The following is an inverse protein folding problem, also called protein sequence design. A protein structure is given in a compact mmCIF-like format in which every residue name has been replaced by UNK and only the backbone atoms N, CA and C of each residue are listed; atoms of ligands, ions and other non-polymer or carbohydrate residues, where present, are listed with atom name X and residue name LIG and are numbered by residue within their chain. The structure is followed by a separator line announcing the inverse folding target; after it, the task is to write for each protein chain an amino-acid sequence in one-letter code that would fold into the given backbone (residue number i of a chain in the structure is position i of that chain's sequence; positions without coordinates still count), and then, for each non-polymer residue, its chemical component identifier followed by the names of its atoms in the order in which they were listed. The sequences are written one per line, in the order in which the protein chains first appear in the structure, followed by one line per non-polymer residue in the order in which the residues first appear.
data_IF_657636289501
#
_entry.id   IF_657636289501
#
_cell.length_a   1.000
_cell.length_b   1.000
_cell.length_c   1.000
_cell.angle_alpha   90.00
_cell.angle_beta   90.00
_cell.angle_gamma   90.00
#
_symmetry.space_group_name_H-M   'P 1'
#
loop_
_entity.id
_entity.type
_entity.pdbx_description
1 polymer ?
#
# COMPACT_ATOMS: atom_id res chain seq x y z
N UNK A 1 -33.99 -8.93 -15.27
CA UNK A 1 -32.99 -8.12 -16.46
C UNK A 1 -31.87 -8.47 -15.77
N UNK A 2 -30.76 -9.59 -16.35
CA UNK A 2 -29.66 -10.02 -16.44
C UNK A 2 -28.59 -8.37 -15.77
N UNK A 3 -28.02 -9.06 -14.74
CA UNK A 3 -26.66 -7.65 -14.63
C UNK A 3 -25.94 -7.37 -15.82
N UNK A 4 -25.37 -8.91 -16.90
CA UNK A 4 -24.63 -8.63 -17.74
C UNK A 4 -25.22 -7.07 -18.78
N UNK A 5 -26.49 -7.07 -19.07
CA UNK A 5 -27.41 -6.47 -19.39
C UNK A 5 -27.33 -4.84 -19.13
N UNK A 6 -26.99 -4.33 -17.54
CA UNK A 6 -26.66 -3.49 -16.91
C UNK A 6 -24.85 -2.89 -17.64
N UNK A 7 -24.04 -3.17 -17.24
CA UNK A 7 -22.78 -3.51 -17.86
C UNK A 7 -22.50 -3.25 -19.44
N UNK A 8 -23.24 -3.65 -20.60
CA UNK A 8 -22.40 -3.44 -21.85
C UNK A 8 -23.60 -1.84 -21.84
N UNK A 9 -24.53 -1.11 -21.16
CA UNK A 9 -25.33 -0.09 -21.26
C UNK A 9 -24.10 1.00 -20.66
N UNK A 10 -23.38 0.47 -19.67
CA UNK A 10 -22.83 1.54 -19.38
C UNK A 10 -21.45 1.79 -20.55
N UNK A 11 -20.65 0.87 -20.91
CA UNK A 11 -20.07 1.09 -21.78
C UNK A 11 -19.99 1.79 -23.10
N UNK A 12 -21.62 1.80 -23.47
CA UNK A 12 -21.57 2.43 -25.18
C UNK A 12 -22.27 4.04 -24.45
N UNK A 13 -21.64 4.84 -23.51
CA UNK A 13 -21.96 6.14 -23.94
C UNK A 13 -20.58 6.80 -23.84
N UNK A 14 -19.60 6.33 -24.18
CA UNK A 14 -18.28 6.95 -23.76
C UNK A 14 -18.13 6.70 -25.57
N UNK A 15 -18.53 7.33 -26.49
CA UNK A 15 -18.37 7.60 -27.95
C UNK A 15 -19.46 8.64 -28.82
N UNK A 16 -19.08 9.50 -28.72
CA UNK A 16 -19.86 10.04 -30.06
C UNK A 16 -20.89 11.19 -29.36
N UNK A 17 -20.77 12.64 -29.72
CA UNK A 17 -21.34 13.49 -30.49
C UNK A 17 -21.67 14.49 -30.29
N UNK A 18 -20.88 15.82 -29.81
CA UNK A 18 -21.28 17.04 -30.04
C UNK A 18 -20.32 18.17 -31.39
N UNK A 19 -21.35 17.54 -32.68
CA UNK A 19 -20.93 18.64 -33.80
C UNK A 19 -21.89 20.33 -33.65
N UNK A 20 -20.91 21.10 -33.54
CA UNK A 20 -21.04 22.22 -34.85
C UNK A 20 -20.55 23.49 -34.09
N UNK A 21 -19.37 24.49 -35.38
CA UNK A 21 -19.62 24.20 -36.45
C UNK A 21 -18.27 25.08 -37.03
N UNK A 22 -18.10 24.90 -38.44
CA UNK A 22 -17.09 26.02 -39.04
C UNK A 22 -15.77 26.46 -38.76
N UNK A 23 -14.66 26.60 -39.90
CA UNK A 23 -14.61 26.69 -41.39
C UNK A 23 -13.26 26.62 -41.44
N UNK A 24 -12.87 26.52 -42.69
CA UNK A 24 -11.54 26.68 -43.40
C UNK A 24 -10.33 25.43 -43.49
N UNK A 25 -10.57 24.09 -44.62
CA UNK A 25 -10.00 24.32 -45.99
C UNK A 25 -8.33 24.32 -45.44
N UNK A 26 -7.79 22.88 -46.79
CA UNK A 26 -6.72 21.98 -47.12
C UNK A 26 -6.19 21.52 -46.59
N UNK A 27 -5.78 20.34 -47.38
CA UNK A 27 -6.12 19.62 -48.65
C UNK A 27 -4.97 18.42 -48.88
N UNK A 28 -5.50 17.55 -49.22
CA UNK A 28 -4.48 16.39 -50.07
C UNK A 28 -4.13 15.09 -48.79
N UNK A 29 -4.38 13.63 -48.98
CA UNK A 29 -3.33 12.43 -49.13
C UNK A 29 -3.74 11.20 -48.59
N UNK A 30 -4.72 10.19 -49.51
CA UNK A 30 -4.91 9.07 -49.58
C UNK A 30 -4.68 8.93 -51.53
N UNK A 31 -4.33 7.73 -51.88
CA UNK A 31 -4.97 6.41 -51.45
C UNK A 31 -3.62 5.18 -51.76
N UNK A 32 -3.77 3.99 -51.38
CA UNK A 32 -3.64 2.53 -52.51
C UNK A 32 -3.11 1.21 -51.82
N UNK A 33 -3.28 0.11 -51.30
CA UNK A 33 -4.05 -0.57 -52.05
C UNK A 33 -2.93 -2.10 -52.48
N UNK A 34 -3.15 -3.22 -51.66
CA UNK A 34 -3.44 -4.68 -52.24
C UNK A 34 -2.74 -5.14 -51.13
N UNK A 35 -3.36 -6.54 -50.73
CA UNK A 35 -4.03 -7.46 -51.46
C UNK A 35 -2.84 -8.69 -52.25
N UNK A 36 -2.82 -9.63 -51.24
CA UNK A 36 -3.10 -11.37 -51.77
C UNK A 36 -2.61 -12.54 -50.71
N UNK A 37 -3.88 -13.02 -50.68
CA UNK A 37 -4.07 -14.60 -50.62
C UNK A 37 -2.86 -15.31 -51.11
N UNK A 38 -2.84 -17.06 -50.48
CA UNK A 38 -3.05 -18.06 -50.75
C UNK A 38 -2.74 -18.91 -49.82
N UNK A 39 -4.12 -19.98 -49.58
CA UNK A 39 -3.94 -21.57 -49.21
C UNK A 39 -2.84 -22.43 -49.11
N UNK A 40 -2.88 -23.16 -47.93
CA UNK A 40 -2.95 -24.64 -48.32
C UNK A 40 -2.67 -25.60 -46.83
N UNK A 41 -3.51 -26.14 -46.36
CA UNK A 41 -3.71 -27.12 -45.52
C UNK A 41 -3.42 -29.03 -45.44
N UNK A 42 -2.98 -29.90 -45.01
CA UNK A 42 -3.35 -31.28 -45.22
C UNK A 42 -2.25 -31.20 -43.45
N UNK A 43 -3.58 -31.95 -42.63
CA UNK A 43 -4.82 -32.91 -42.84
C UNK A 43 -4.17 -34.24 -42.00
N UNK A 44 -4.32 -34.76 -40.72
CA UNK A 44 -4.21 -36.30 -40.52
C UNK A 44 -3.46 -35.93 -38.92
N UNK A 45 -4.24 -36.54 -37.79
CA UNK A 45 -4.78 -37.50 -37.53
C UNK A 45 -5.55 -37.90 -35.81
N UNK A 46 -6.67 -38.48 -35.75
CA UNK A 46 -7.28 -38.90 -34.25
C UNK A 46 -6.97 -40.11 -34.63
N UNK A 47 -6.82 -41.47 -33.51
CA UNK A 47 -7.67 -41.28 -32.44
C UNK A 47 -6.79 -42.15 -31.26
N UNK A 48 -7.24 -42.48 -30.02
CA UNK A 48 -8.94 -42.66 -29.51
C UNK A 48 -8.66 -42.44 -27.83
N UNK A 49 -9.24 -42.58 -26.74
CA UNK A 49 -9.34 -43.19 -25.86
C UNK A 49 -8.88 -44.34 -25.02
N UNK A 50 -8.20 -44.47 -23.96
CA UNK A 50 -8.48 -45.64 -23.01
C UNK A 50 -8.41 -45.49 -21.43
N UNK A 51 -9.72 -45.03 -20.73
CA UNK A 51 -9.64 -45.55 -19.06
C UNK A 51 -10.09 -46.77 -19.47
N UNK A 52 -10.02 -47.46 -18.32
CA UNK A 52 -10.50 -47.45 -17.26
C UNK A 52 -9.78 -48.44 -15.77
N UNK A 53 -9.72 -47.37 -14.63
CA UNK A 53 -9.98 -47.87 -13.10
C UNK A 53 -9.55 -49.04 -12.67
N UNK A 54 -9.51 -49.56 -11.48
CA UNK A 54 -9.39 -48.15 -10.17
C UNK A 54 -8.72 -49.30 -9.11
N UNK A 55 -7.52 -48.53 -8.50
CA UNK A 55 -6.50 -49.03 -7.19
C UNK A 55 -6.63 -48.40 -5.96
N UNK A 56 -7.84 -48.86 -5.49
CA UNK A 56 -7.86 -49.29 -3.68
C UNK A 56 -7.26 -48.44 -2.84
N UNK A 57 -8.57 -47.69 -2.04
CA UNK A 57 -8.51 -47.06 -1.04
C UNK A 57 -7.35 -48.10 0.12
N UNK A 58 -6.02 -47.58 0.36
CA UNK A 58 -5.96 -47.70 1.54
C UNK A 58 -5.99 -46.73 2.56
N UNK A 59 -6.73 -47.06 4.21
CA UNK A 59 -7.13 -45.76 4.68
C UNK A 59 -5.82 -45.97 5.66
N UNK A 60 -5.31 -45.10 5.79
CA UNK A 60 -3.82 -44.59 6.62
C UNK A 60 -4.74 -44.06 7.79
N UNK A 61 -5.09 -44.68 8.78
CA UNK A 61 -5.53 -44.01 10.37
C UNK A 61 -5.07 -43.08 10.92
N UNK A 62 -5.34 -41.63 11.00
CA UNK A 62 -5.20 -40.39 11.36
C UNK A 62 -4.71 -40.89 13.18
N UNK A 63 -3.86 -40.77 13.39
CA UNK A 63 -3.24 -40.49 14.70
C UNK A 63 -3.43 -39.04 15.73
N UNK A 64 -4.87 -39.32 16.23
CA UNK A 64 -5.10 -38.25 17.06
C UNK A 64 -4.47 -37.46 18.11
N UNK A 65 -3.51 -36.61 17.44
CA UNK A 65 -2.78 -35.68 18.14
C UNK A 65 -3.56 -35.17 19.75
N UNK A 66 -2.98 -35.38 20.79
CA UNK A 66 -3.73 -35.43 22.11
C UNK A 66 -3.40 -33.50 22.22
N UNK A 67 -4.37 -32.48 22.70
CA UNK A 67 -4.53 -30.93 23.04
C UNK A 67 -3.22 -31.23 23.75
N UNK A 68 -2.07 -30.43 23.10
CA UNK A 68 -1.07 -29.76 23.76
C UNK A 68 -1.50 -28.46 24.45
N UNK A 69 -1.86 -28.76 25.96
CA UNK A 69 -2.45 -27.57 26.87
C UNK A 69 -1.36 -26.97 26.73
N UNK A 70 -1.63 -25.43 26.08
CA UNK A 70 -0.53 -24.17 26.17
C UNK A 70 -0.84 -23.72 27.11
N UNK A 71 0.02 -24.26 28.77
CA UNK A 71 0.23 -23.35 29.53
C UNK A 71 1.51 -22.54 29.50
N UNK A 72 1.59 -21.07 30.23
CA UNK A 72 2.09 -20.33 30.58
C UNK A 72 2.83 -19.61 29.36
N UNK A 73 2.79 -17.92 28.68
CA UNK A 73 2.21 -17.17 29.47
C UNK A 73 3.56 -16.70 30.80
N UNK A 74 4.42 -15.64 30.53
CA UNK A 74 5.29 -15.39 31.26
C UNK A 74 6.60 -16.19 31.01
N UNK A 75 7.33 -14.94 30.01
CA UNK A 75 8.85 -15.16 30.08
C UNK A 75 9.91 -14.63 28.52
N UNK A 76 9.02 -14.52 27.40
CA UNK A 76 9.37 -14.15 26.53
C UNK A 76 8.33 -12.63 26.04
N UNK A 77 9.23 -11.26 26.92
CA UNK A 77 8.77 -10.04 26.25
C UNK A 77 9.58 -9.76 24.83
N UNK A 78 9.36 -10.27 23.98
CA UNK A 78 9.52 -10.50 22.47
C UNK A 78 10.22 -9.42 22.77
N UNK A 79 11.34 -8.76 22.20
CA UNK A 79 11.87 -7.87 21.96
C UNK A 79 11.88 -7.98 20.60
N UNK A 80 10.47 -6.73 20.52
CA UNK A 80 10.23 -6.10 19.39
C UNK A 80 11.45 -5.16 18.63
N UNK A 81 11.49 -4.76 17.85
CA UNK A 81 13.19 -4.42 17.90
C UNK A 81 12.21 -2.44 17.76
N UNK A 82 11.19 -2.36 17.12
CA UNK A 82 10.77 -0.89 17.50
C UNK A 82 9.61 -0.95 18.82
N UNK A 83 9.51 -1.43 19.88
CA UNK A 83 9.56 -1.30 21.78
C UNK A 83 9.70 -0.25 21.90
N UNK A 84 10.54 0.71 22.03
CA UNK A 84 10.69 2.10 22.09
C UNK A 84 10.09 3.00 21.33
N UNK A 85 9.61 3.04 20.55
CA UNK A 85 8.91 3.74 19.62
C UNK A 85 7.26 3.31 19.73
N UNK A 86 7.12 2.40 19.62
CA UNK A 86 5.30 1.86 19.95
C UNK A 86 5.01 2.09 21.28
N UNK A 87 5.53 2.55 22.37
CA UNK A 87 5.95 2.61 23.73
C UNK A 87 5.50 4.18 23.71
N UNK A 88 5.88 5.13 22.87
CA UNK A 88 5.27 6.62 23.05
C UNK A 88 3.69 6.79 22.31
N UNK A 89 3.22 5.76 21.17
CA UNK A 89 2.03 6.02 21.06
C UNK A 89 0.62 5.57 21.66
N UNK A 90 1.64 5.10 23.33
CA UNK A 90 0.28 4.97 24.40
C UNK A 90 -0.59 6.18 24.49
N UNK A 91 -1.97 6.41 24.24
CA UNK A 91 -2.59 7.38 24.83
C UNK A 91 -2.89 8.38 23.84
N UNK A 92 -2.20 8.25 22.04
CA UNK A 92 -2.48 9.23 21.28
C UNK A 92 -3.57 8.52 20.69
N UNK A 93 -4.38 9.60 19.91
CA UNK A 93 -5.68 9.32 19.33
C UNK A 93 -4.94 10.22 17.95
N UNK A 94 -4.78 8.82 17.09
CA UNK A 94 -4.04 9.25 15.38
C UNK A 94 -5.06 8.17 14.61
N UNK A 95 -5.30 9.25 13.79
CA UNK A 95 -6.02 8.70 12.52
C UNK A 95 -5.06 8.33 11.40
N UNK A 96 -4.09 9.19 11.74
CA UNK A 96 -2.99 9.76 9.92
C UNK A 96 -1.67 9.64 10.29
N UNK A 97 -0.93 9.05 9.57
CA UNK A 97 0.18 8.52 9.73
C UNK A 97 0.71 8.27 8.46
N UNK A 98 2.14 9.50 8.70
CA UNK A 98 2.84 9.53 8.25
C UNK A 98 4.53 8.72 8.13
N UNK A 99 4.81 8.29 7.37
CA UNK A 99 6.48 7.15 7.62
C UNK A 99 7.37 7.86 6.37
N UNK A 100 8.49 8.22 6.78
CA UNK A 100 9.43 8.53 6.08
C UNK A 100 10.64 7.68 5.98
N UNK A 101 10.92 6.79 5.10
CA UNK A 101 12.00 5.91 5.01
C UNK A 101 11.53 4.92 5.64
N UNK A 102 10.61 4.10 5.00
CA UNK A 102 10.13 2.73 5.87
C UNK A 102 10.88 1.75 5.26
N UNK A 103 12.33 1.50 4.84
CA UNK A 103 13.11 0.42 4.88
C UNK A 103 12.67 -1.27 4.85
N UNK A 104 12.68 -1.53 5.39
CA UNK A 104 11.87 -3.26 5.65
C UNK A 104 10.78 -3.30 6.41
N UNK A 105 10.10 -2.23 6.32
CA UNK A 105 8.91 -2.39 6.15
C UNK A 105 8.39 -3.18 7.66
N UNK A 106 9.09 -3.93 8.61
CA UNK A 106 9.05 -4.26 9.66
C UNK A 106 7.99 -3.40 10.86
N UNK A 107 8.72 -2.11 10.99
CA UNK A 107 8.52 -0.92 11.47
C UNK A 107 7.12 -0.60 11.32
N UNK A 108 6.47 -0.25 10.50
CA UNK A 108 5.03 0.24 9.61
C UNK A 108 4.06 -0.91 10.15
N UNK A 109 4.32 -2.12 10.21
CA UNK A 109 4.18 -2.93 10.54
C UNK A 109 3.55 -2.94 12.23
N UNK A 110 4.62 -2.72 12.99
CA UNK A 110 5.04 -2.53 14.36
C UNK A 110 4.16 -1.43 14.85
N UNK A 111 4.08 -0.04 14.11
CA UNK A 111 3.46 1.22 14.18
C UNK A 111 2.16 0.67 14.35
N UNK A 112 1.75 0.38 13.26
CA UNK A 112 -0.17 -0.19 12.76
C UNK A 112 -0.55 -1.00 14.08
N UNK A 113 0.04 -2.01 14.24
CA UNK A 113 -0.23 -2.82 15.45
C UNK A 113 -0.86 -2.26 16.24
N UNK A 114 0.48 -1.42 17.03
CA UNK A 114 0.92 -0.30 18.09
C UNK A 114 -0.41 0.45 18.39
N UNK A 115 -1.01 1.31 17.53
CA UNK A 115 -1.84 1.84 17.33
C UNK A 115 -3.48 1.24 17.43
N UNK A 116 -3.76 0.21 16.41
CA UNK A 116 -4.88 -0.50 16.50
C UNK A 116 -5.15 -1.07 17.77
N UNK A 117 -4.10 -1.62 18.54
CA UNK A 117 -3.87 -1.85 19.81
C UNK A 117 -4.70 -1.03 20.73
N UNK A 118 -4.27 0.16 20.65
CA UNK A 118 -4.64 1.32 21.53
C UNK A 118 -6.04 1.53 21.17
N UNK A 119 -6.42 1.77 19.91
CA UNK A 119 -8.19 2.44 19.64
C UNK A 119 -7.91 1.18 18.10
N UNK A 120 -8.72 0.35 18.97
CA UNK A 120 -9.53 -0.90 17.78
C UNK A 120 -10.26 -0.74 16.91
N UNK A 121 -11.23 0.64 17.24
CA UNK A 121 -12.22 1.03 16.34
C UNK A 121 -11.20 1.79 15.27
N UNK A 122 -10.59 2.56 15.30
CA UNK A 122 -9.78 3.83 14.68
C UNK A 122 -9.76 3.50 13.48
N UNK A 123 -9.81 4.06 12.39
CA UNK A 123 -9.63 3.82 11.31
C UNK A 123 -8.56 5.06 10.26
N UNK A 124 -7.36 3.80 10.59
CA UNK A 124 -5.79 4.53 9.86
C UNK A 124 -5.68 4.71 9.13
N UNK A 125 -5.41 6.15 8.40
CA UNK A 125 -4.79 6.09 7.11
C UNK A 125 -3.38 6.50 7.42
N UNK A 126 -2.92 5.44 6.61
CA UNK A 126 -0.69 5.10 7.04
C UNK A 126 -0.98 5.44 5.29
N UNK A 127 0.26 6.35 5.13
CA UNK A 127 0.89 7.28 4.62
C UNK A 127 2.17 6.66 4.55
N UNK A 128 3.31 5.89 3.45
CA UNK A 128 4.42 5.44 3.20
C UNK A 128 5.06 6.14 2.13
N UNK A 129 6.25 7.71 2.24
CA UNK A 129 7.00 8.08 1.39
C UNK A 129 8.52 7.19 1.48
N UNK A 130 9.09 6.82 0.36
CA UNK A 130 10.23 5.82 0.73
C UNK A 130 10.30 5.93 -1.15
N UNK A 131 11.48 5.93 -1.84
CA UNK A 131 11.93 5.08 -3.13
C UNK A 131 11.85 3.71 -3.13
N UNK A 132 11.84 3.11 -1.79
CA UNK A 132 11.44 1.38 -1.93
C UNK A 132 12.44 0.94 -2.60
N UNK A 133 12.34 -0.21 -3.98
CA UNK A 133 13.60 -0.70 -4.56
C UNK A 133 14.40 0.09 -5.67
N UNK A 134 13.63 1.35 -5.78
CA UNK A 134 14.73 2.18 -6.29
C UNK A 134 15.52 2.71 -5.11
N UNK A 135 15.93 2.66 -3.97
CA UNK A 135 16.76 2.90 -3.36
C UNK A 135 17.53 2.03 -2.40
N UNK A 136 17.51 0.76 -2.93
CA UNK A 136 17.98 -0.45 -2.33
C UNK A 136 16.84 -1.15 -1.28
N UNK A 137 15.85 -0.60 -1.23
CA UNK A 137 14.53 -0.66 0.45
C UNK A 137 13.79 -2.07 -0.36
N UNK A 138 12.81 -2.05 0.84
CA UNK A 138 11.64 -3.05 0.48
C UNK A 138 11.08 -2.80 -0.91
N UNK A 139 10.74 -4.55 -2.19
CA UNK A 139 9.81 -4.55 -3.31
C UNK A 139 8.57 -3.66 -2.71
N UNK A 140 8.20 -2.77 -3.61
CA UNK A 140 6.64 -2.42 -3.25
C UNK A 140 5.75 -3.27 -2.58
N UNK A 141 5.41 -4.30 -4.17
CA UNK A 141 4.85 -5.13 -4.04
C UNK A 141 4.85 -6.03 -2.72
N UNK A 142 6.10 -6.33 -1.96
CA UNK A 142 6.53 -7.29 -0.76
C UNK A 142 5.59 -6.52 0.60
N UNK A 143 5.67 -5.06 0.40
CA UNK A 143 5.43 -4.43 1.07
C UNK A 143 3.71 -3.70 1.45
N UNK A 144 3.19 -4.24 -0.11
CA UNK A 144 1.89 -4.12 0.17
C UNK A 144 1.36 -5.84 0.49
N UNK A 145 1.68 -6.53 0.00
CA UNK A 145 1.48 -7.86 0.78
C UNK A 145 1.81 -8.17 2.17
N UNK A 146 2.92 -7.15 2.85
CA UNK A 146 2.90 -7.51 4.32
C UNK A 146 1.67 -6.29 5.06
N UNK A 147 1.37 -5.83 4.14
CA UNK A 147 -0.06 -4.92 5.19
C UNK A 147 -0.81 -5.21 4.78
N UNK A 148 -1.35 -6.25 4.09
CA UNK A 148 -2.72 -7.10 3.72
C UNK A 148 -2.56 -7.82 5.07
N UNK A 149 -3.58 -7.35 5.43
CA UNK A 149 -4.41 -7.75 7.06
C UNK A 149 -4.14 -6.83 7.82
N UNK A 150 -3.64 -5.43 7.94
CA UNK A 150 -4.06 -4.85 9.17
C UNK A 150 -5.30 -4.01 8.19
N UNK A 151 -6.20 -3.73 9.29
CA UNK A 151 -7.24 -2.51 9.13
C UNK A 151 -6.99 -1.28 8.93
N UNK A 152 -6.06 -1.17 7.77
CA UNK A 152 -5.99 0.67 7.74
C UNK A 152 -5.81 0.99 6.25
N UNK A 153 -6.21 2.12 5.87
CA UNK A 153 -6.29 2.46 4.70
C UNK A 153 -4.39 2.60 4.52
N UNK A 154 -4.13 2.32 3.26
CA UNK A 154 -2.47 2.30 3.19
C UNK A 154 -2.53 3.41 1.59
N UNK A 155 -1.38 4.55 1.58
CA UNK A 155 -1.12 4.89 0.67
C UNK A 155 0.13 4.68 0.79
N UNK A 156 1.04 3.91 -0.36
CA UNK A 156 2.31 4.21 -0.74
C UNK A 156 2.63 5.22 -1.58
N UNK A 157 3.79 6.17 -1.50
CA UNK A 157 4.26 7.24 -2.73
C UNK A 157 5.91 6.36 -2.67
N UNK A 158 5.94 5.97 -3.67
CA UNK A 158 7.41 5.41 -4.40
C UNK A 158 7.95 6.37 -4.74
N UNK A 159 8.74 7.19 -3.93
CA UNK A 159 9.35 8.90 -4.08
C UNK A 159 10.02 9.53 -3.74
N UNK A 160 11.46 10.22 -3.90
CA UNK A 160 12.20 10.45 -2.59
C UNK A 160 11.24 11.91 -1.98
N UNK A 161 11.62 11.81 -0.95
CA UNK A 161 11.41 12.23 0.38
C UNK A 161 10.61 13.85 0.59
N UNK A 162 11.57 14.79 -0.52
CA UNK A 162 11.22 16.10 -0.31
C UNK A 162 9.57 15.97 -1.58
N UNK A 163 9.90 15.28 -2.67
CA UNK A 163 8.68 15.00 -3.25
C UNK A 163 7.34 14.38 -3.05
N UNK A 164 7.95 13.71 -2.01
CA UNK A 164 6.44 12.80 -1.36
C UNK A 164 5.80 13.92 -0.10
N UNK A 165 6.49 14.56 0.46
CA UNK A 165 6.38 15.28 1.60
C UNK A 165 5.04 16.56 0.68
N UNK A 166 5.90 16.80 -0.16
CA UNK A 166 5.33 17.81 -1.15
C UNK A 166 3.78 17.34 -1.78
N UNK A 167 3.48 16.17 -1.61
CA UNK A 167 2.60 15.36 -2.58
C UNK A 167 1.62 15.26 -1.30
N UNK A 168 1.96 15.29 -0.22
CA UNK A 168 1.24 14.55 0.90
C UNK A 168 0.44 16.29 1.35
N UNK A 169 1.04 17.18 1.45
CA UNK A 169 0.27 18.60 2.02
C UNK A 169 -0.24 18.74 0.87
N UNK A 170 -0.51 18.25 -0.22
CA UNK A 170 -1.43 18.69 -1.61
C UNK A 170 -2.84 17.37 -1.17
N UNK A 171 -2.41 16.38 -1.18
CA UNK A 171 -3.49 15.21 -1.54
C UNK A 171 -3.69 14.99 -0.67
N UNK A 172 -2.80 14.61 0.79
CA UNK A 172 -3.55 14.12 2.16
C UNK A 172 -3.78 15.52 2.96
N UNK A 173 -3.16 16.53 2.88
CA UNK A 173 -3.16 18.01 3.75
C UNK A 173 -2.36 16.99 5.19
N UNK A 174 -2.75 18.00 6.76
CA UNK A 174 -2.41 17.75 7.87
C UNK A 174 -2.11 16.88 8.41
N UNK A 175 -1.51 15.79 8.84
CA UNK A 175 -1.06 14.73 9.28
C UNK A 175 -0.92 14.95 11.37
N UNK A 176 -1.62 13.51 11.65
CA UNK A 176 -1.52 13.77 13.31
C UNK A 176 -0.13 13.17 13.67
N UNK A 177 0.33 11.68 12.87
CA UNK A 177 1.55 10.97 13.35
C UNK A 177 2.56 11.55 12.24
N UNK A 178 3.85 11.99 12.53
CA UNK A 178 5.15 11.68 11.17
C UNK A 178 5.93 10.90 12.21
N UNK A 179 6.42 10.03 11.82
CA UNK A 179 7.53 9.45 11.58
C UNK A 179 8.67 9.52 10.73
N UNK A 180 9.93 9.98 11.12
CA UNK A 180 11.23 10.19 10.08
C UNK A 180 12.07 9.77 10.52
N UNK A 181 12.53 8.61 9.55
CA UNK A 181 13.42 7.82 9.56
C UNK A 181 14.27 8.13 8.16
N UNK A 182 14.47 9.07 7.48
CA UNK A 182 15.60 9.55 6.53
C UNK A 182 16.67 10.48 6.66
N UNK A 183 17.75 9.27 6.93
CA UNK A 183 19.48 10.41 7.15
C UNK A 183 19.69 11.67 5.82
N UNK A 184 19.23 11.56 4.80
CA UNK A 184 19.18 11.64 3.51
C UNK A 184 18.93 13.73 3.34
N UNK A 185 17.95 13.48 4.17
CA UNK A 185 16.94 14.91 4.47
C UNK A 185 16.66 14.82 5.73
N UNK A 186 17.71 16.31 6.19
CA UNK A 186 17.02 17.17 7.53
C UNK A 186 15.86 17.50 7.52
N UNK A 187 15.09 16.94 8.31
CA UNK A 187 13.30 17.32 8.84
C UNK A 187 13.48 18.17 9.15
N UNK A 188 14.43 19.77 9.55
CA UNK A 188 13.90 20.69 9.75
C UNK A 188 13.50 21.56 8.87
N UNK A 189 14.36 21.09 7.62
CA UNK A 189 14.21 21.52 6.08
C UNK A 189 12.95 21.53 5.56
N UNK A 190 12.15 20.18 6.00
CA UNK A 190 10.95 20.44 5.64
C UNK A 190 9.90 21.18 5.92
N UNK A 191 8.87 21.45 5.56
CA UNK A 191 7.59 22.40 5.50
C UNK A 191 6.77 21.65 6.88
N UNK A 192 7.11 21.55 8.24
CA UNK A 192 5.93 21.13 9.21
C UNK A 192 4.98 21.50 9.22
N UNK A 193 4.98 22.89 9.61
CA UNK A 193 3.48 23.70 9.73
C UNK A 193 2.42 22.97 8.64
N UNK A 194 2.87 22.57 7.23
CA UNK A 194 1.91 22.10 6.10
C UNK A 194 1.46 21.12 6.69
N UNK A 195 2.29 19.88 6.78
CA UNK A 195 2.36 18.62 7.25
C UNK A 195 1.72 18.02 7.84
N UNK A 196 1.80 18.22 9.19
CA UNK A 196 1.46 18.26 10.54
C UNK A 196 0.64 19.23 11.08
N UNK A 197 -0.46 18.27 11.88
CA UNK A 197 -1.43 19.18 12.94
C UNK A 197 -0.58 20.12 13.76
N UNK A 198 -1.09 20.85 14.52
CA UNK A 198 -0.92 21.73 15.27
C UNK A 198 -0.85 20.72 16.52
N UNK A 199 -1.81 19.76 16.89
CA UNK A 199 -1.69 18.84 18.28
C UNK A 199 -0.91 17.75 17.67
N UNK A 200 -0.38 17.55 16.37
CA UNK A 200 0.45 15.71 16.20
C UNK A 200 1.77 16.19 16.64
N UNK A 201 2.18 14.63 16.76
CA UNK A 201 3.22 14.10 17.37
C UNK A 201 4.06 13.82 16.09
N UNK A 202 6.02 14.68 16.27
CA UNK A 202 6.81 13.96 15.19
C UNK A 202 7.94 13.06 15.76
N UNK A 203 8.34 12.25 15.68
CA UNK A 203 9.20 10.83 15.80
C UNK A 203 10.37 10.92 14.77
N UNK A 204 11.51 11.25 15.58
CA UNK A 204 12.84 11.03 14.63
C UNK A 204 13.78 10.11 15.29
N UNK A 205 13.90 9.59 14.10
CA UNK A 205 15.38 8.61 14.71
C UNK A 205 17.03 9.39 14.22
N UNK A 206 17.50 8.78 15.58
CA UNK A 206 18.90 9.72 15.51
C UNK A 206 19.69 8.72 15.79
N UNK A 207 20.48 8.08 15.24
CA UNK A 207 21.68 7.15 16.30
C UNK A 207 20.97 5.88 16.62
N UNK A 208 20.21 5.74 16.09
CA UNK A 208 19.09 4.24 16.32
C UNK A 208 17.94 4.30 17.32
N UNK A 209 17.90 5.43 17.97
CA UNK A 209 16.87 5.97 18.94
C UNK A 209 16.37 6.90 18.65
N UNK A 210 14.69 6.94 19.18
CA UNK A 210 13.25 7.32 18.60
C UNK A 210 13.55 8.78 19.95
N UNK A 211 13.16 9.62 18.99
CA UNK A 211 13.32 11.19 20.22
C UNK A 211 11.57 11.51 19.51
N UNK A 212 11.22 12.70 20.37
CA UNK A 212 9.82 13.15 19.91
C UNK A 212 10.41 14.64 19.43
N UNK A 213 10.19 15.26 18.41
CA UNK A 213 10.29 16.54 18.03
C UNK A 213 8.60 17.45 18.81
N UNK A 214 9.40 18.41 19.75
CA UNK A 214 8.71 19.71 19.71
C UNK A 214 8.37 20.87 18.24
N UNK A 215 7.11 20.48 17.94
CA UNK A 215 6.83 21.20 16.69
C UNK A 215 6.60 22.93 17.15
N UNK A 216 6.62 23.68 16.58
CA UNK A 216 6.36 25.00 17.33
C UNK A 216 5.09 25.21 17.15
N UNK A 217 4.09 24.56 16.37
CA UNK A 217 2.88 24.44 16.45
C UNK A 217 2.16 23.91 18.39
N UNK A 218 3.20 23.58 18.69
CA UNK A 218 2.62 22.71 20.10
C UNK A 218 3.70 24.17 21.55
N UNK A 219 4.59 24.68 20.94
CA UNK A 219 5.51 25.25 21.56
C UNK A 219 4.30 26.86 21.96
N UNK A 220 3.41 27.11 21.24
CA UNK A 220 2.75 28.11 21.97
C UNK A 220 1.56 27.77 22.38
N UNK A 221 1.24 26.53 23.17
CA UNK A 221 0.38 26.00 24.03
C UNK A 221 0.89 25.85 25.46
N UNK A 222 2.48 25.68 25.92
CA UNK A 222 2.50 25.86 27.10
C UNK A 222 3.78 27.00 27.56
N UNK A 223 2.90 27.83 27.06
CA UNK A 223 3.28 29.24 28.09
C UNK A 223 2.00 30.21 28.41
#
# INVERSE_FOLDING_TARGET
MSLLKLWNSIRSVATGSAATGETADIEAGKPKVADKTVDQAVAGRVPAAARPDPATAAAVKVPAAKPVKSGLLSGVLRSCPHAGLTKQFKGLSVNTVLEVGVGDGTRAIAILQSLLKANPDAKIHYIAVDQFEMNGGIELRAFHKQLRGISSLVNLLPMPTRAGLDRVARTYGQVDLLIWNDPEVNVLSAPLDRICKASGSVFLQTDGKWSKMSTAANATKAA
#
